data_IF_748715352537
#
_entry.id   IF_748715352537
#
_cell.length_a   1.000
_cell.length_b   1.000
_cell.length_c   1.000
_cell.angle_alpha   90.00
_cell.angle_beta   90.00
_cell.angle_gamma   90.00
#
_symmetry.space_group_name_H-M   'P 1'
#
loop_
_entity.id
_entity.type
_entity.pdbx_description
1 polymer ?
#
# COMPACT_ATOMS: atom_id res chain seq x y z
N UNK A 1 -4.54 7.82 8.48
CA UNK A 1 -5.07 7.21 6.92
C UNK A 1 -6.31 7.00 6.67
N UNK A 2 -6.74 6.12 5.84
CA UNK A 2 -7.85 5.90 5.39
C UNK A 2 -7.62 4.86 3.99
N UNK A 3 -8.26 3.34 4.67
CA UNK A 3 -8.69 2.36 3.36
C UNK A 3 -8.80 2.98 1.91
N UNK A 4 -7.31 2.18 0.66
CA UNK A 4 -8.35 2.76 -0.36
C UNK A 4 -9.61 1.69 -0.75
N UNK A 5 -10.83 2.05 -0.27
CA UNK A 5 -11.77 1.00 -0.97
C UNK A 5 -13.14 1.38 -1.13
N UNK A 6 -13.50 1.33 -2.26
CA UNK A 6 -14.96 2.62 -2.68
C UNK A 6 -15.92 1.08 -2.71
N UNK A 7 -17.08 1.35 -1.68
CA UNK A 7 -18.33 0.61 -1.76
C UNK A 7 -18.99 1.32 -3.22
N UNK A 8 -20.18 1.09 -3.53
CA UNK A 8 -20.64 1.72 -4.48
C UNK A 8 -22.06 0.76 -4.52
N UNK A 9 -23.07 1.07 -4.19
CA UNK A 9 -24.64 0.92 -4.15
C UNK A 9 -25.17 1.90 -5.10
N UNK A 10 -27.04 1.56 -5.23
CA UNK A 10 -27.88 2.45 -6.16
C UNK A 10 -28.03 3.59 -5.28
N UNK A 11 -28.08 3.18 -3.76
CA UNK A 11 -28.50 4.33 -2.81
C UNK A 11 -27.42 5.16 -2.34
N UNK A 12 -25.93 4.67 -2.35
CA UNK A 12 -24.76 5.71 -1.16
C UNK A 12 -23.68 4.88 -2.37
N UNK A 13 -22.44 5.84 -2.21
CA UNK A 13 -21.18 5.53 -2.14
C UNK A 13 -20.63 5.35 -0.82
N UNK A 14 -19.97 4.37 -0.14
CA UNK A 14 -19.19 4.56 0.99
C UNK A 14 -17.67 4.33 0.71
N UNK A 15 -16.44 5.50 1.29
CA UNK A 15 -15.43 5.09 0.78
C UNK A 15 -14.48 4.72 2.11
N UNK A 16 -13.91 4.51 2.33
CA UNK A 16 -12.52 4.22 3.56
C UNK A 16 -13.12 2.80 4.29
N UNK A 17 -12.80 3.49 6.11
CA UNK A 17 -12.82 2.51 7.17
C UNK A 17 -14.75 1.59 6.30
N UNK A 18 -15.39 2.61 6.31
CA UNK A 18 -17.23 2.26 6.24
C UNK A 18 -17.36 1.63 4.77
N UNK A 19 -16.37 1.43 4.02
CA UNK A 19 -16.96 0.57 2.55
C UNK A 19 -15.76 -0.89 3.20
N UNK A 20 -14.60 -0.87 4.09
CA UNK A 20 -13.65 -1.97 4.45
C UNK A 20 -14.90 -2.84 5.19
N UNK A 21 -15.62 -2.44 5.87
CA UNK A 21 -16.62 -3.28 6.30
C UNK A 21 -17.58 -3.86 5.65
N UNK A 22 -18.04 -2.85 5.09
CA UNK A 22 -19.03 -3.82 3.40
C UNK A 22 -18.57 -4.50 2.77
N UNK A 23 -17.01 -4.80 2.80
CA UNK A 23 -16.80 -6.15 2.12
C UNK A 23 -17.05 -7.29 2.53
N UNK A 24 -17.62 -7.57 3.01
CA UNK A 24 -18.23 -8.93 4.06
C UNK A 24 -19.72 -9.00 3.27
N UNK A 25 -20.23 -7.90 3.65
CA UNK A 25 -21.50 -8.46 3.48
C UNK A 25 -22.31 -7.94 2.36
N UNK A 26 -21.33 -7.40 0.87
CA UNK A 26 -21.39 -6.75 -0.21
C UNK A 26 -20.24 -6.89 -1.07
N UNK A 27 -19.42 -7.84 -1.40
CA UNK A 27 -18.06 -7.86 -2.13
C UNK A 27 -18.15 -7.49 -3.52
N UNK A 28 -19.27 -7.98 -4.12
CA UNK A 28 -19.06 -7.46 -5.67
C UNK A 28 -19.36 -6.32 -5.53
N UNK A 29 -19.99 -5.43 -4.62
CA UNK A 29 -20.23 -3.93 -5.02
C UNK A 29 -19.13 -2.77 -4.11
N UNK A 30 -17.74 -3.80 -3.66
CA UNK A 30 -16.82 -3.38 -2.95
C UNK A 30 -15.59 -3.33 -3.45
N UNK A 31 -15.29 -2.30 -3.91
CA UNK A 31 -14.10 -1.92 -5.01
C UNK A 31 -12.61 -1.74 -4.08
N UNK A 32 -11.23 -2.73 -4.30
CA UNK A 32 -10.37 -2.61 -3.46
C UNK A 32 -9.07 -2.76 -4.59
N UNK A 33 -7.83 -2.00 -4.00
CA UNK A 33 -6.49 -2.47 -4.64
C UNK A 33 -6.67 -1.56 -6.52
N UNK A 34 -7.48 -1.00 -6.80
CA UNK A 34 -7.62 0.16 -8.22
C UNK A 34 -6.82 0.38 -8.31
N UNK A 35 -5.44 0.65 -7.85
CA UNK A 35 -4.43 1.39 -8.36
C UNK A 35 -3.52 0.35 -9.04
N UNK A 36 -3.80 -0.95 -8.84
CA UNK A 36 -2.98 -1.89 -9.79
C UNK A 36 -3.86 -2.05 -11.29
N UNK A 37 -5.05 -1.63 -11.35
CA UNK A 37 -5.56 -0.97 -12.69
C UNK A 37 -5.19 0.67 -13.20
N UNK A 38 -4.68 1.27 -12.69
CA UNK A 38 -4.54 2.76 -13.16
C UNK A 38 -3.94 2.81 -14.24
N UNK A 39 -4.05 3.30 -15.94
CA UNK A 39 -2.91 2.85 -16.68
C UNK A 39 -3.06 1.53 -17.78
N UNK A 40 -3.42 0.76 -16.99
CA UNK A 40 -3.35 -0.70 -17.58
C UNK A 40 -3.98 -0.74 -18.91
N UNK A 41 -3.81 -1.89 -19.89
CA UNK A 41 -4.84 -1.87 -20.74
C UNK A 41 -5.20 -3.46 -20.37
N UNK A 42 -6.33 -3.75 -20.77
CA UNK A 42 -7.10 -5.13 -20.35
C UNK A 42 -6.86 -6.39 -20.41
N UNK A 43 -5.70 -6.82 -21.14
CA UNK A 43 -5.08 -7.71 -21.75
C UNK A 43 -3.41 -8.42 -20.97
N UNK A 44 -3.26 -6.80 -20.28
CA UNK A 44 -2.01 -7.16 -19.25
C UNK A 44 -1.89 -8.23 -18.19
N UNK A 45 -1.04 -8.53 -17.77
CA UNK A 45 -0.95 -9.99 -16.86
C UNK A 45 -1.65 -9.87 -15.77
N UNK A 46 -1.29 -8.63 -15.31
CA UNK A 46 -1.63 -7.96 -13.74
C UNK A 46 -2.98 -8.06 -13.67
N UNK A 47 -3.64 -7.34 -14.90
CA UNK A 47 -5.37 -7.50 -14.84
C UNK A 47 -6.05 -8.59 -14.89
N UNK A 48 -5.22 -9.72 -15.62
CA UNK A 48 -5.83 -10.79 -15.68
C UNK A 48 -5.44 -11.46 -14.52
N UNK A 49 -4.24 -11.21 -13.69
CA UNK A 49 -4.57 -11.80 -12.25
C UNK A 49 -5.26 -11.20 -11.45
N UNK A 50 -5.50 -9.83 -11.49
CA UNK A 50 -6.58 -8.54 -10.64
C UNK A 50 -7.94 -9.48 -10.74
N UNK A 51 -8.59 -10.17 -12.00
CA UNK A 51 -9.69 -10.55 -12.33
C UNK A 51 -9.79 -11.81 -12.26
N UNK A 52 -8.69 -12.42 -11.56
CA UNK A 52 -8.96 -13.81 -10.73
C UNK A 52 -9.20 -13.53 -9.07
N UNK A 53 -8.40 -12.24 -8.61
CA UNK A 53 -8.50 -12.18 -7.28
C UNK A 53 -9.60 -10.85 -6.31
N UNK A 54 -9.96 -10.59 -7.46
CA UNK A 54 -10.96 -9.44 -7.27
C UNK A 54 -12.22 -9.91 -7.32
N UNK A 55 -13.44 -9.45 -6.40
CA UNK A 55 -14.56 -9.81 -5.73
C UNK A 55 -15.57 -9.41 -6.68
N UNK A 56 -15.01 -8.10 -7.48
CA UNK A 56 -16.13 -7.57 -7.99
C UNK A 56 -16.12 -7.35 -9.74
N UNK A 57 -16.40 -7.24 -11.10
CA UNK A 57 -16.27 -7.52 -12.19
C UNK A 57 -14.90 -6.65 -12.37
N UNK A 58 -13.76 -6.96 -13.46
CA UNK A 58 -13.00 -6.14 -14.38
C UNK A 58 -13.57 -6.50 -15.91
N UNK A 59 -13.99 -5.56 -17.10
CA UNK A 59 -14.77 -5.92 -17.74
C UNK A 59 -13.79 -5.10 -18.79
N UNK A 60 -14.04 -5.40 -20.18
CA UNK A 60 -12.81 -4.82 -21.20
C UNK A 60 -13.99 -3.39 -21.86
N UNK A 61 -13.20 -2.30 -22.25
CA UNK A 61 -13.90 -1.31 -22.31
C UNK A 61 -12.78 -0.34 -23.38
N UNK A 62 -13.15 -0.98 -24.44
CA UNK A 62 -11.91 -0.17 -25.40
C UNK A 62 -10.57 -0.70 -25.08
N UNK A 63 -10.16 -1.61 -24.90
CA UNK A 63 -8.65 -2.01 -24.43
C UNK A 63 -8.39 -2.38 -22.92
N UNK A 64 -9.04 -1.14 -22.24
CA UNK A 64 -8.79 -0.63 -21.34
C UNK A 64 -9.84 -1.44 -20.04
N UNK A 65 -9.15 -1.46 -18.72
CA UNK A 65 -10.27 -2.21 -17.53
C UNK A 65 -10.94 -1.16 -17.24
N UNK A 66 -12.20 -1.46 -16.76
CA UNK A 66 -12.98 -0.85 -16.45
C UNK A 66 -14.06 -1.87 -15.20
N UNK A 67 -14.70 -1.38 -14.18
CA UNK A 67 -14.98 -2.14 -12.85
C UNK A 67 -16.64 -2.11 -13.52
N UNK A 68 -17.25 -3.06 -13.22
CA UNK A 68 -18.66 -2.89 -13.44
C UNK A 68 -19.10 -3.55 -12.34
N UNK A 69 -20.21 -2.19 -11.97
CA UNK A 69 -20.95 -2.51 -10.63
C UNK A 69 -22.62 -2.46 -10.97
N UNK A 70 -23.54 -3.27 -10.78
CA UNK A 70 -24.74 -3.50 -11.33
C UNK A 70 -24.44 -3.46 -12.74
N UNK A 71 -25.37 -2.46 -13.53
CA UNK A 71 -25.26 -1.83 -14.83
C UNK A 71 -23.96 -0.46 -15.23
N UNK A 72 -23.50 -0.16 -14.55
CA UNK A 72 -22.64 0.77 -14.54
C UNK A 72 -21.06 0.16 -14.60
N UNK A 73 -20.43 1.21 -15.79
CA UNK A 73 -18.89 0.95 -15.85
C UNK A 73 -18.11 2.13 -15.41
N UNK A 74 -17.35 1.83 -14.52
CA UNK A 74 -16.34 3.01 -13.76
C UNK A 74 -15.01 2.38 -13.93
N UNK A 75 -14.41 3.72 -14.55
CA UNK A 75 -12.88 3.70 -15.26
C UNK A 75 -11.94 3.67 -13.47
N UNK A 76 -10.99 2.97 -13.67
CA UNK A 76 -10.12 3.34 -12.55
C UNK A 76 -10.05 4.73 -12.40
N UNK A 77 -9.65 5.49 -12.96
CA UNK A 77 -9.58 6.69 -12.57
C UNK A 77 -11.32 7.69 -11.97
N UNK A 78 -11.82 7.00 -12.11
CA UNK A 78 -13.01 7.44 -11.46
C UNK A 78 -12.97 6.49 -10.36
N UNK A 79 -13.14 5.77 -9.71
CA UNK A 79 -12.84 4.61 -8.75
C UNK A 79 -11.85 5.59 -7.89
N UNK A 80 -10.49 6.30 -8.30
CA UNK A 80 -9.56 6.60 -7.82
C UNK A 80 -9.92 8.15 -7.50
N UNK A 81 -11.09 8.57 -8.02
CA UNK A 81 -11.61 10.21 -7.79
C UNK A 81 -12.27 9.81 -6.33
N UNK A 82 -13.03 8.80 -6.17
CA UNK A 82 -14.12 9.27 -5.03
C UNK A 82 -13.13 8.90 -3.59
N UNK A 83 -11.82 8.42 -4.26
CA UNK A 83 -10.81 8.09 -2.81
C UNK A 83 -10.14 9.89 -2.83
N UNK A 84 -9.64 10.11 -3.27
CA UNK A 84 -9.07 11.41 -3.53
C UNK A 84 -9.93 12.81 -3.13
N UNK A 85 -11.12 12.40 -3.21
CA UNK A 85 -11.95 13.14 -3.60
C UNK A 85 -12.64 12.90 -1.79
N UNK A 86 -12.58 12.02 -1.26
CA UNK A 86 -12.33 11.71 0.02
C UNK A 86 -11.64 12.54 1.22
N UNK A 87 -10.29 12.26 0.79
CA UNK A 87 -9.13 13.20 1.02
C UNK A 87 -9.81 14.53 1.03
N UNK A 88 -9.92 15.53 -0.02
CA UNK A 88 -9.96 16.63 -0.30
C UNK A 88 -11.00 17.24 0.89
N UNK A 89 -12.36 16.21 0.96
CA UNK A 89 -13.07 16.38 1.71
C UNK A 89 -12.73 16.43 3.18
N UNK A 90 -12.03 15.97 3.41
CA UNK A 90 -11.40 15.29 4.83
C UNK A 90 -10.59 16.22 5.33
N UNK A 91 -9.55 17.08 4.16
CA UNK A 91 -9.00 18.25 4.63
C UNK A 91 -9.55 19.53 4.91
N UNK A 92 -10.08 19.73 3.92
CA UNK A 92 -11.73 20.87 4.25
C UNK A 92 -12.13 21.00 5.37
N UNK A 93 -13.13 19.60 5.79
CA UNK A 93 -13.53 19.69 7.25
C UNK A 93 -12.49 20.07 8.00
N UNK A 94 -10.92 19.82 8.12
CA UNK A 94 -10.30 20.26 9.01
C UNK A 94 -9.82 21.73 9.05
N UNK A 95 -9.45 22.01 7.63
CA UNK A 95 -9.15 23.56 7.85
C UNK A 95 -10.24 24.78 7.68
N UNK A 96 -11.22 23.92 7.35
CA UNK A 96 -12.24 25.12 6.88
C UNK A 96 -12.98 26.06 6.07
N UNK A 97 -12.23 25.67 4.86
CA UNK A 97 -11.85 26.70 3.68
C UNK A 97 -11.35 25.65 2.29
N UNK A 98 -11.95 25.74 1.35
CA UNK A 98 -12.07 24.97 -0.09
C UNK A 98 -10.38 24.49 -0.08
N UNK A 99 -10.22 23.62 -0.70
CA UNK A 99 -8.69 22.59 -0.81
C UNK A 99 -8.81 23.29 -2.55
N UNK A 100 -8.28 23.80 -3.17
CA UNK A 100 -7.86 23.91 -4.91
C UNK A 100 -6.65 23.13 -5.49
N UNK A 101 -5.69 22.87 -5.20
CA UNK A 101 -4.24 22.39 -5.41
C UNK A 101 -4.17 21.44 -4.42
N UNK A 102 -3.35 20.39 -4.99
CA UNK A 102 -2.72 19.26 -4.83
C UNK A 102 -1.70 18.91 -5.42
N UNK A 103 -0.74 18.24 -4.40
CA UNK A 103 0.57 17.38 -5.13
C UNK A 103 -0.26 16.10 -4.86
N UNK A 104 -0.02 14.82 -5.41
CA UNK A 104 -0.45 13.56 -5.45
C UNK A 104 0.93 12.78 -5.85
N UNK A 105 0.92 11.99 -5.08
CA UNK A 105 1.52 10.80 -5.15
C UNK A 105 2.01 8.93 -5.91
N UNK A 106 2.52 8.63 -6.85
CA UNK A 106 2.63 7.40 -7.55
C UNK A 106 4.19 6.87 -6.96
N UNK A 107 3.93 5.31 -7.68
CA UNK A 107 5.00 4.60 -7.31
C UNK A 107 6.14 4.93 -8.39
N UNK A 108 7.07 4.62 -8.40
CA UNK A 108 8.50 5.50 -9.12
C UNK A 108 8.29 4.25 -10.27
N UNK A 109 7.65 3.36 -10.13
CA UNK A 109 7.89 2.51 -11.92
C UNK A 109 6.47 2.71 -12.41
N UNK A 110 5.80 3.75 -12.03
CA UNK A 110 4.59 4.24 -12.84
C UNK A 110 4.58 4.84 -14.02
N UNK A 111 4.77 4.54 -15.15
CA UNK A 111 4.99 4.84 -16.56
C UNK A 111 3.81 5.94 -16.92
N UNK A 112 4.54 6.45 -17.86
CA UNK A 112 3.25 8.34 -18.26
C UNK A 112 1.90 7.52 -17.88
N UNK A 113 1.47 6.70 -18.86
CA UNK A 113 0.02 6.42 -18.52
C UNK A 113 -0.73 6.75 -17.52
N UNK A 114 0.25 5.53 -16.89
CA UNK A 114 -0.64 5.23 -15.00
C UNK A 114 -0.37 6.80 -14.57
N UNK A 115 0.86 7.68 -14.69
CA UNK A 115 1.11 9.29 -13.83
C UNK A 115 -0.32 9.51 -14.46
N UNK A 116 -0.37 9.96 -15.68
CA UNK A 116 -1.66 10.69 -16.33
C UNK A 116 -3.38 10.00 -15.67
N UNK A 117 -3.06 9.26 -15.44
CA UNK A 117 -4.55 8.47 -14.99
C UNK A 117 -4.78 8.75 -13.39
N UNK A 118 -3.21 8.92 -12.63
CA UNK A 118 -3.42 9.46 -11.56
C UNK A 118 -3.67 10.97 -11.64
N UNK A 119 -3.29 11.73 -12.25
CA UNK A 119 -3.65 13.19 -12.33
C UNK A 119 -5.22 13.60 -12.66
N UNK A 120 -5.41 12.60 -13.46
CA UNK A 120 -6.94 12.63 -13.81
C UNK A 120 -7.90 12.47 -12.88
N UNK A 121 -7.74 11.15 -12.05
CA UNK A 121 -8.41 11.05 -10.99
C UNK A 121 -8.39 11.93 -9.83
N UNK A 122 -7.41 13.02 -9.69
CA UNK A 122 -7.45 13.92 -9.00
C UNK A 122 -7.88 15.40 -9.41
N UNK A 123 -7.99 15.47 -10.70
CA UNK A 123 -8.73 16.35 -11.48
C UNK A 123 -10.34 15.87 -11.66
N UNK A 124 -10.43 14.82 -11.80
CA UNK A 124 -11.93 14.23 -11.49
C UNK A 124 -12.52 14.70 -9.88
N UNK A 125 -11.64 14.56 -9.31
CA UNK A 125 -12.18 14.90 -7.62
C UNK A 125 -11.87 16.31 -7.34
N UNK A 126 -11.83 17.26 -8.55
CA UNK A 126 -12.30 19.06 -8.49
C UNK A 126 -10.85 19.68 -7.40
N UNK A 127 -10.11 19.00 -8.08
CA UNK A 127 -8.66 19.37 -7.51
C UNK A 127 -7.95 19.81 -8.69
N UNK A 128 -7.22 20.56 -8.47
CA UNK A 128 -5.82 21.36 -9.47
C UNK A 128 -4.66 20.60 -9.45
N UNK A 129 -4.07 19.80 -10.01
CA UNK A 129 -3.10 18.66 -9.21
C UNK A 129 -1.95 19.46 -10.04
N UNK A 130 -1.24 20.41 -8.74
CA UNK A 130 0.03 21.08 -9.35
C UNK A 130 1.65 19.75 -10.06
N UNK A 131 1.21 18.73 -9.17
CA UNK A 131 2.43 18.26 -9.53
C UNK A 131 2.47 16.92 -9.52
N UNK A 132 2.25 15.63 -9.98
CA UNK A 132 2.60 14.22 -9.79
C UNK A 132 4.09 14.06 -9.31
N UNK A 133 4.23 13.22 -7.74
CA UNK A 133 6.10 13.08 -7.59
C UNK A 133 5.98 11.53 -7.11
N UNK A 134 7.37 10.77 -6.82
CA UNK A 134 7.56 9.99 -6.42
C UNK A 134 7.09 9.91 -5.25
N UNK A 135 6.66 8.45 -5.04
CA UNK A 135 6.63 7.94 -3.31
C UNK A 135 7.78 7.90 -2.79
N UNK A 136 8.91 6.86 -3.09
CA UNK A 136 9.93 7.38 -2.71
C UNK A 136 10.84 8.53 -2.66
N UNK A 137 10.78 9.23 -3.08
CA UNK A 137 11.12 11.09 -3.40
C UNK A 137 10.45 12.07 -2.71
N UNK A 138 9.34 11.54 -2.18
CA UNK A 138 8.08 12.06 -1.30
C UNK A 138 8.77 11.76 0.10
N UNK A 139 9.14 10.23 0.47
CA UNK A 139 9.31 9.57 2.19
C UNK A 139 10.88 10.28 2.04
N UNK A 140 11.60 10.48 1.40
CA UNK A 140 12.94 11.16 1.19
C UNK A 140 13.07 12.81 1.91
N UNK A 141 12.21 13.45 1.15
CA UNK A 141 11.59 14.48 1.59
C UNK A 141 11.01 14.88 2.39
N UNK A 142 10.42 13.77 3.70
CA UNK A 142 9.69 13.65 4.95
C UNK A 142 10.76 13.59 5.93
N UNK A 143 11.63 12.88 5.53
CA UNK A 143 12.41 12.43 6.62
C UNK A 143 13.76 13.32 6.73
N UNK A 144 13.63 14.99 6.00
CA UNK A 144 14.78 15.41 5.71
C UNK A 144 16.15 15.32 5.26
N UNK A 145 16.45 13.85 4.47
CA UNK A 145 17.37 13.27 4.18
C UNK A 145 18.01 14.16 2.93
N UNK A 146 17.92 15.03 2.27
CA UNK A 146 17.88 15.95 1.40
C UNK A 146 18.48 17.31 2.02
N UNK A 147 18.20 17.43 3.08
CA UNK A 147 18.93 18.87 4.14
C UNK A 147 20.41 18.78 4.39
N UNK A 148 20.81 18.11 4.40
CA UNK A 148 22.13 17.56 4.03
C UNK A 148 23.05 17.64 3.24
N UNK A 149 24.09 18.70 2.93
CA UNK A 149 24.40 18.86 1.40
C UNK A 149 25.87 17.57 1.40
N UNK A 150 25.63 16.25 2.07
CA UNK A 150 26.35 15.20 1.80
C UNK A 150 25.70 14.39 0.44
N UNK A 151 26.72 13.99 -0.37
CA UNK A 151 25.79 12.54 -1.35
C UNK A 151 25.60 11.55 -0.47
N UNK A 152 24.57 11.03 -0.48
CA UNK A 152 23.93 10.16 -0.07
C UNK A 152 23.21 9.20 -0.99
N UNK A 153 23.43 7.50 -1.16
CA UNK A 153 22.50 6.69 -1.39
C UNK A 153 21.98 6.20 -0.22
N UNK A 154 20.24 6.18 -0.67
CA UNK A 154 19.26 5.83 0.25
C UNK A 154 18.58 4.90 -0.58
N UNK A 155 18.32 3.10 0.19
CA UNK A 155 17.11 2.16 -0.62
C UNK A 155 16.00 2.68 0.63
N UNK A 156 14.78 2.76 -0.52
CA UNK A 156 14.05 2.93 0.14
C UNK A 156 13.07 1.84 0.12
N UNK A 157 12.33 1.24 0.90
CA UNK A 157 11.57 0.10 0.98
C UNK A 157 9.97 0.53 1.08
N UNK A 158 9.10 0.87 0.54
CA UNK A 158 7.43 1.02 1.02
C UNK A 158 7.06 -0.29 0.52
N UNK A 159 6.56 -0.38 1.72
CA UNK A 159 5.74 -2.01 2.07
C UNK A 159 4.62 -1.55 2.55
N UNK A 160 3.33 -0.98 1.85
CA UNK A 160 2.20 -1.05 2.24
C UNK A 160 1.32 -2.45 2.50
N UNK A 161 0.22 -1.86 2.02
CA UNK A 161 -0.93 -3.08 2.61
C UNK A 161 -1.37 -4.18 1.56
N UNK A 162 -1.03 -3.93 -0.21
CA UNK A 162 -1.04 -4.62 -1.40
C UNK A 162 0.26 -4.99 -1.91
N UNK A 163 1.29 -3.43 -2.05
CA UNK A 163 2.78 -3.95 -2.51
C UNK A 163 3.88 -3.63 -1.64
N UNK A 164 4.91 -3.92 -2.33
CA UNK A 164 6.22 -3.59 -2.49
C UNK A 164 6.89 -3.01 -2.99
N UNK A 165 7.36 -1.64 -2.53
CA UNK A 165 7.89 -1.14 -3.57
C UNK A 165 9.06 -0.87 -2.99
N UNK A 166 10.71 -1.06 -3.39
CA UNK A 166 12.03 -0.58 -3.51
C UNK A 166 12.53 0.17 -4.61
N UNK A 167 13.07 1.52 -3.68
CA UNK A 167 13.57 2.55 -4.70
C UNK A 167 15.15 2.71 -4.34
N UNK A 168 16.24 2.76 -4.92
CA UNK A 168 17.21 3.76 -4.89
C UNK A 168 17.64 4.80 -5.28
N UNK A 169 17.92 5.86 -4.33
CA UNK A 169 17.89 7.23 -4.39
C UNK A 169 19.36 7.45 -4.00
N UNK A 170 19.49 8.37 -4.94
CA UNK A 170 20.89 9.44 -4.92
C UNK A 170 20.62 10.86 -4.86
N UNK A 171 21.10 11.18 -3.19
CA UNK A 171 20.46 12.37 -2.91
C UNK A 171 21.75 13.60 -3.04
N UNK A 172 21.67 14.57 -3.48
CA UNK A 172 23.03 16.09 -3.44
C UNK A 172 22.48 16.95 -3.36
N UNK A 173 22.48 17.42 -2.80
CA UNK A 173 22.78 19.24 -2.68
C UNK A 173 21.47 20.02 -2.75
N UNK A 174 20.24 19.26 -2.13
CA UNK A 174 18.61 19.98 -2.54
C UNK A 174 18.26 18.56 -4.13
N UNK A 175 18.87 17.94 -4.84
CA UNK A 175 18.65 17.04 -5.72
C UNK A 175 18.10 15.73 -4.90
N UNK A 176 17.25 15.02 -5.57
CA UNK A 176 16.99 13.84 -5.86
C UNK A 176 16.84 12.96 -6.74
N UNK A 177 17.37 11.72 -7.16
CA UNK A 177 17.29 11.50 -8.36
C UNK A 177 17.53 9.82 -7.57
N UNK A 178 16.39 9.19 -8.65
CA UNK A 178 15.85 7.38 -8.56
C UNK A 178 16.77 6.77 -9.36
N UNK A 179 17.64 6.01 -9.25
CA UNK A 179 18.19 5.59 -9.92
C UNK A 179 17.92 4.42 -10.42
N UNK A 180 16.70 3.56 -9.19
CA UNK A 180 16.68 2.54 -9.85
C UNK A 180 15.14 2.24 -9.24
N UNK A 181 14.20 1.17 -9.38
CA UNK A 181 13.60 0.98 -8.72
C UNK A 181 13.14 -0.80 -8.97
N UNK A 182 12.40 -1.24 -7.92
CA UNK A 182 11.91 -3.04 -7.81
C UNK A 182 10.47 -2.58 -7.23
N UNK A 183 10.10 -4.04 -7.28
CA UNK A 183 8.65 -4.22 -6.59
C UNK A 183 8.13 -5.78 -6.24
N UNK A 184 6.80 -5.51 -5.97
CA UNK A 184 5.77 -6.60 -6.05
C UNK A 184 4.44 -6.08 -5.99
N UNK A 185 4.04 -6.08 -7.25
CA UNK A 185 2.58 -5.75 -6.99
C UNK A 185 1.46 -6.25 -6.05
N UNK A 186 1.73 -7.99 -5.47
CA UNK A 186 1.20 -8.62 -5.23
C UNK A 186 1.97 -9.26 -3.87
N UNK A 187 2.36 -8.23 -3.19
CA UNK A 187 2.99 -8.55 -1.69
C UNK A 187 3.27 -7.32 -1.07
N UNK A 188 2.31 -7.86 0.02
CA UNK A 188 2.78 -6.28 1.23
C UNK A 188 1.72 -7.04 2.77
N UNK A 189 1.05 -5.92 3.56
CA UNK A 189 0.89 -6.25 4.84
C UNK A 189 -0.83 -7.45 4.41
N UNK A 190 -1.64 -7.43 3.35
CA UNK A 190 -2.75 -8.32 3.42
C UNK A 190 -1.74 -9.59 3.27
N UNK A 191 -0.63 -10.06 2.90
CA UNK A 191 -0.70 -11.31 2.54
C UNK A 191 0.00 -12.01 3.70
N UNK A 192 0.38 -10.94 4.76
CA UNK A 192 0.94 -11.01 5.98
C UNK A 192 -0.63 -11.52 6.66
N UNK A 193 -1.48 -10.97 6.94
CA UNK A 193 -2.63 -11.14 7.51
C UNK A 193 -3.12 -12.62 7.06
N UNK A 194 -3.26 -12.94 5.46
CA UNK A 194 -3.78 -14.00 5.12
C UNK A 194 -2.84 -15.42 5.43
N UNK A 195 -1.60 -15.04 5.97
CA UNK A 195 -0.92 -16.17 6.53
C UNK A 195 -1.39 -16.85 8.04
N UNK A 196 -1.76 -15.56 8.74
CA UNK A 196 -2.51 -15.78 9.88
C UNK A 196 -3.62 -16.20 9.72
N UNK A 197 -4.54 -16.27 8.33
CA UNK A 197 -6.16 -16.55 8.75
C UNK A 197 -5.88 -17.67 8.15
N UNK A 198 -5.11 -17.86 7.32
CA UNK A 198 -4.81 -19.39 7.19
C UNK A 198 -4.49 -20.73 7.83
N UNK A 199 -3.60 -20.06 9.14
CA UNK A 199 -3.62 -20.66 10.50
C UNK A 199 -4.37 -20.87 11.11
N UNK A 200 -5.04 -19.55 11.64
CA UNK A 200 -5.96 -19.98 12.35
C UNK A 200 -7.10 -20.96 11.91
N UNK A 201 -7.60 -21.01 10.38
CA UNK A 201 -8.60 -22.07 10.25
C UNK A 201 -8.05 -23.17 10.02
N UNK A 202 -6.81 -23.45 9.91
CA UNK A 202 -6.44 -24.52 9.66
C UNK A 202 -5.88 -25.31 10.89
N UNK A 203 -5.86 -24.46 12.01
CA UNK A 203 -6.11 -24.71 13.14
C UNK A 203 -6.95 -25.60 14.17
N UNK A 204 -8.40 -24.32 13.65
CA UNK A 204 -9.38 -24.49 14.35
C UNK A 204 -10.62 -25.41 13.68
N UNK A 205 -9.88 -25.93 12.15
CA UNK A 205 -10.28 -27.22 11.70
C UNK A 205 -9.72 -28.35 12.41
N UNK A 206 -8.46 -28.62 12.29
CA UNK A 206 -8.34 -29.77 13.22
C UNK A 206 -8.66 -29.69 14.50
N UNK A 207 -8.95 -28.60 15.54
CA UNK A 207 -9.57 -28.86 16.90
C UNK A 207 -11.42 -29.69 17.15
N UNK A 208 -12.04 -28.46 15.89
CA UNK A 208 -13.34 -28.66 16.30
C UNK A 208 -14.39 -29.10 14.86
N UNK A 209 -13.27 -29.83 13.50
CA UNK A 209 -13.85 -30.10 12.72
C UNK A 209 -14.81 -29.64 11.80
N UNK A 210 -14.72 -28.00 11.73
CA UNK A 210 -15.15 -27.18 11.28
C UNK A 210 -14.61 -26.31 10.03
N UNK A 211 -14.98 -25.74 9.42
CA UNK A 211 -13.74 -24.99 8.09
C UNK A 211 -14.71 -24.01 8.04
N UNK A 212 -14.26 -22.50 8.50
CA UNK A 212 -14.67 -21.57 8.80
C UNK A 212 -15.01 -20.67 7.29
N UNK A 213 -13.77 -21.37 6.06
CA UNK A 213 -14.23 -20.45 4.94
C UNK A 213 -15.14 -20.61 4.59
N UNK A 214 -16.34 -21.54 4.87
CA UNK A 214 -17.24 -21.96 4.65
C UNK A 214 -18.72 -20.94 4.77
N UNK A 215 -18.31 -20.22 5.89
CA UNK A 215 -19.12 -19.15 6.71
C UNK A 215 -18.65 -17.50 6.22
N UNK A 216 -19.20 -16.80 5.27
CA UNK A 216 -17.97 -15.21 4.69
C UNK A 216 -18.29 -14.84 6.29
N UNK A 217 -19.51 -14.81 7.00
CA UNK A 217 -19.34 -14.00 8.36
C UNK A 217 -18.04 -14.32 9.31
N UNK A 218 -18.12 -15.78 9.23
CA UNK A 218 -17.22 -15.95 10.26
C UNK A 218 -15.91 -15.97 9.71
N UNK A 219 -15.35 -15.89 8.39
CA UNK A 219 -14.35 -15.89 7.44
C UNK A 219 -13.73 -14.20 7.87
N UNK A 220 -15.14 -13.61 7.68
CA UNK A 220 -14.75 -12.16 7.86
C UNK A 220 -14.11 -11.66 9.18
N UNK A 221 -14.75 -12.12 10.48
CA UNK A 221 -14.14 -12.01 12.03
C UNK A 221 -12.53 -12.54 12.02
N UNK A 222 -12.50 -13.25 11.49
CA UNK A 222 -11.12 -13.85 11.38
C UNK A 222 -10.05 -13.39 10.84
N UNK A 223 -10.31 -12.64 9.50
CA UNK A 223 -9.47 -11.65 8.59
C UNK A 223 -9.38 -10.38 9.32
N UNK A 224 -10.29 -9.82 10.47
CA UNK A 224 -10.18 -8.30 10.71
C UNK A 224 -9.76 -8.75 12.34
N UNK A 225 -9.49 -9.79 12.82
CA UNK A 225 -8.71 -10.38 14.08
C UNK A 225 -7.22 -10.43 13.61
N UNK A 226 -7.15 -11.50 12.56
CA UNK A 226 -5.42 -11.80 12.22
C UNK A 226 -4.82 -10.54 11.79
N UNK A 227 -5.29 -8.97 11.07
CA UNK A 227 -5.07 -7.99 10.73
C UNK A 227 -4.76 -7.36 12.35
N UNK A 228 -5.22 -7.15 13.36
CA UNK A 228 -5.15 -6.56 14.83
C UNK A 228 -4.40 -7.44 15.19
N UNK A 229 -4.02 -8.59 14.79
CA UNK A 229 -2.94 -9.59 15.78
C UNK A 229 -1.69 -9.47 15.59
N UNK A 230 -1.91 -9.26 13.83
CA UNK A 230 -0.10 -8.51 12.86
C UNK A 230 0.33 -7.50 13.18
N UNK A 231 -0.62 -6.19 13.55
CA UNK A 231 -0.23 -5.12 14.21
C UNK A 231 0.10 -4.80 15.55
N UNK A 232 -0.63 -5.83 16.93
CA UNK A 232 -0.31 -5.73 17.84
C UNK A 232 1.09 -6.68 17.96
N UNK A 233 1.80 -7.90 17.21
CA UNK A 233 2.86 -8.45 17.19
C UNK A 233 4.07 -7.49 16.51
N UNK A 234 3.97 -6.35 16.14
CA UNK A 234 4.82 -5.19 15.53
C UNK A 234 5.32 -4.63 17.48
N UNK A 235 4.50 -4.42 18.16
CA UNK A 235 5.45 -4.43 19.47
C UNK A 235 4.94 -5.13 20.89
N UNK A 236 3.79 -6.59 21.04
CA UNK A 236 3.73 -7.53 21.74
C UNK A 236 4.44 -8.67 21.52
N UNK A 237 4.86 -9.57 22.63
CA UNK A 237 5.87 -10.56 21.99
C UNK A 237 4.48 -12.15 22.20
N UNK A 238 3.10 -11.65 21.81
CA UNK A 238 1.76 -12.23 21.98
C UNK A 238 0.99 -11.89 21.60
N UNK A 239 -0.23 -12.37 21.21
CA UNK A 239 -1.34 -11.58 21.09
C UNK A 239 -2.56 -12.45 21.21
N UNK A 240 -3.70 -12.38 21.73
CA UNK A 240 -4.72 -12.95 21.37
C UNK A 240 -6.13 -13.60 20.72
N UNK A 241 -6.24 -13.94 20.07
CA UNK A 241 -7.54 -13.89 18.66
C UNK A 241 -8.65 -14.68 19.55
N UNK A 242 -9.75 -13.69 19.99
CA UNK A 242 -10.38 -14.40 20.70
C UNK A 242 -11.74 -14.03 20.25
N UNK A 243 -12.20 -14.96 19.11
CA UNK A 243 -14.14 -14.80 18.93
C UNK A 243 -15.31 -15.43 19.25
N UNK A 244 -15.80 -15.37 20.21
CA UNK A 244 -16.77 -16.40 20.58
C UNK A 244 -18.19 -16.37 20.04
N UNK A 245 -18.85 -17.10 19.58
CA UNK A 245 -19.74 -18.00 19.06
C UNK A 245 -19.26 -17.54 17.26
N UNK A 246 -17.94 -18.15 17.04
CA UNK A 246 -17.80 -17.89 15.86
C UNK A 246 -18.90 -19.02 14.63
N UNK A 247 -18.70 -20.48 14.97
CA UNK A 247 -19.64 -21.16 14.58
C UNK A 247 -20.50 -22.15 15.39
N UNK A 248 -21.12 -22.77 15.02
CA UNK A 248 -21.54 -24.19 15.43
C UNK A 248 -21.59 -25.49 14.73
N UNK A 249 -21.66 -26.40 15.34
CA UNK A 249 -21.30 -28.19 15.32
C UNK A 249 -22.18 -28.32 15.76
N UNK A 250 -23.61 -29.15 15.16
CA UNK A 250 -24.55 -30.18 16.10
C UNK A 250 -25.35 -29.56 17.61
N UNK A 251 -25.66 -28.29 17.06
CA UNK A 251 -26.40 -27.62 18.03
C UNK A 251 -25.60 -26.62 19.09
N UNK A 252 -24.36 -26.97 18.89
CA UNK A 252 -23.48 -26.42 20.08
C UNK A 252 -22.55 -25.01 19.59
N UNK A 253 -22.66 -24.21 20.44
CA UNK A 253 -21.98 -22.88 19.85
C UNK A 253 -20.52 -23.09 20.34
N UNK A 254 -19.89 -22.81 19.13
CA UNK A 254 -18.16 -22.98 19.10
C UNK A 254 -17.78 -21.41 19.23
N UNK A 255 -16.45 -21.16 19.86
CA UNK A 255 -15.70 -20.46 20.45
C UNK A 255 -14.38 -20.39 19.64
N UNK A 256 -13.57 -19.67 19.24
CA UNK A 256 -12.39 -19.58 18.68
C UNK A 256 -11.49 -18.72 19.57
N UNK A 257 -10.49 -19.27 20.29
CA UNK A 257 -9.69 -18.42 21.32
C UNK A 257 -8.40 -19.06 21.22
N UNK A 258 -7.39 -18.47 20.76
CA UNK A 258 -6.25 -19.04 20.16
C UNK A 258 -4.85 -17.92 20.64
N UNK A 259 -3.75 -17.84 21.33
CA UNK A 259 -2.85 -17.54 21.61
C UNK A 259 -1.61 -17.35 20.43
N UNK A 260 -1.02 -16.53 19.67
CA UNK A 260 -0.45 -15.96 19.14
C UNK A 260 0.69 -15.77 18.92
N UNK A 261 1.83 -16.21 19.45
CA UNK A 261 3.22 -15.75 19.90
C UNK A 261 3.77 -14.98 18.59
N UNK A 262 4.67 -13.70 18.15
CA UNK A 262 5.71 -13.06 17.73
C UNK A 262 6.66 -14.38 16.76
N UNK A 263 7.33 -15.31 17.91
CA UNK A 263 7.49 -16.29 17.13
C UNK A 263 7.32 -17.11 16.28
N UNK A 264 5.98 -17.59 16.36
CA UNK A 264 5.17 -18.23 15.64
C UNK A 264 4.83 -17.24 13.96
N UNK A 265 4.43 -16.23 14.33
CA UNK A 265 4.09 -15.64 13.25
C UNK A 265 5.06 -14.94 12.47
N UNK A 266 6.19 -15.06 12.65
CA UNK A 266 7.54 -14.55 12.24
C UNK A 266 7.70 -15.73 11.21
N UNK A 267 7.45 -17.19 12.08
CA UNK A 267 7.94 -17.93 10.92
C UNK A 267 6.63 -18.92 10.02
N UNK A 268 5.21 -18.41 10.40
CA UNK A 268 4.63 -18.19 9.03
C UNK A 268 4.75 -17.02 8.12
N UNK A 269 5.52 -15.91 8.37
CA UNK A 269 5.67 -14.98 6.75
C UNK A 269 7.33 -15.03 6.68
N UNK A 270 8.08 -15.55 7.16
CA UNK A 270 9.55 -15.92 6.38
C UNK A 270 9.76 -15.73 5.18
N UNK A 271 8.83 -16.59 4.35
CA UNK A 271 8.71 -16.37 2.87
C UNK A 271 8.83 -15.01 2.96
N UNK A 272 7.86 -14.07 2.78
CA UNK A 272 7.55 -12.90 2.62
C UNK A 272 8.20 -11.67 2.91
N UNK A 273 8.94 -12.18 4.67
CA UNK A 273 10.01 -11.11 4.13
C UNK A 273 11.22 -11.39 3.18
N UNK A 274 11.75 -12.68 3.28
CA UNK A 274 12.58 -12.84 2.33
C UNK A 274 12.12 -12.24 0.59
N UNK A 275 11.16 -12.67 0.59
CA UNK A 275 10.85 -12.10 -0.99
C UNK A 275 11.08 -10.34 -0.72
N UNK A 276 10.84 -9.81 -0.01
CA UNK A 276 10.75 -8.20 0.50
C UNK A 276 12.15 -7.99 0.14
N UNK A 277 13.24 -8.49 0.98
CA UNK A 277 14.73 -8.32 0.87
C UNK A 277 14.83 -8.88 -0.70
N UNK A 278 14.70 -10.19 -0.82
CA UNK A 278 15.19 -9.56 -2.70
C UNK A 278 14.45 -8.98 -3.27
N UNK A 279 13.84 -8.25 -3.48
CA UNK A 279 13.56 -6.86 -4.25
C UNK A 279 14.26 -6.26 -3.98
N UNK A 280 14.54 -6.05 -2.41
CA UNK A 280 15.44 -4.65 -2.20
C UNK A 280 17.20 -5.49 -3.30
N UNK A 281 17.51 -6.43 -2.92
CA UNK A 281 18.90 -6.80 -3.45
C UNK A 281 18.43 -6.35 -4.92
N UNK A 282 17.67 -6.25 -5.83
CA UNK A 282 17.43 -6.60 -6.99
C UNK A 282 17.00 -5.03 -7.30
N UNK A 283 16.79 -3.84 -7.07
CA UNK A 283 17.21 -2.72 -6.70
C UNK A 283 18.15 -2.41 -6.94
N UNK A 284 19.03 -2.34 -5.88
CA UNK A 284 20.24 -2.03 -5.36
C UNK A 284 21.09 -2.53 -6.39
N UNK A 285 21.24 -4.05 -7.66
CA UNK A 285 22.01 -4.29 -8.28
C UNK A 285 21.71 -3.70 -9.56
N UNK A 286 20.27 -3.52 -9.54
CA UNK A 286 19.67 -2.40 -10.60
C UNK A 286 20.45 -1.30 -11.06
N UNK A 287 20.67 -0.74 -10.27
CA UNK A 287 21.03 0.98 -9.80
C UNK A 287 22.65 0.79 -9.98
N UNK A 288 23.29 -0.13 -10.31
CA UNK A 288 24.69 -0.10 -10.40
C UNK A 288 25.34 -0.10 -8.82
N UNK A 289 24.63 -0.42 -7.38
CA UNK A 289 24.99 0.23 -6.57
C UNK A 289 25.98 -1.40 -5.64
N UNK A 290 26.93 -0.93 -4.80
CA UNK A 290 27.08 -2.43 -4.14
C UNK A 290 26.17 -1.65 -2.45
N UNK A 291 26.41 -2.88 -1.74
CA UNK A 291 26.15 -2.87 -0.35
C UNK A 291 26.93 -1.66 0.45
N UNK A 292 27.67 -1.56 0.34
CA UNK A 292 28.97 -0.46 0.76
C UNK A 292 28.45 1.13 0.31
N UNK A 293 28.05 0.99 -0.66
CA UNK A 293 27.66 2.40 -0.89
C UNK A 293 26.20 3.14 -0.42
N UNK A 294 25.80 2.32 -0.14
CA UNK A 294 24.25 2.47 0.93
C UNK A 294 24.72 3.23 2.35
N UNK A 295 23.84 5.04 2.46
CA UNK A 295 23.97 5.26 3.73
C UNK A 295 23.32 4.45 4.91
N UNK A 296 21.82 4.47 4.33
CA UNK A 296 20.83 3.96 5.15
C UNK A 296 19.71 3.31 3.97
N UNK A 297 18.34 2.59 4.93
CA UNK A 297 17.44 2.12 4.45
C UNK A 297 16.55 2.66 5.01
N UNK A 298 15.92 3.58 4.38
CA UNK A 298 14.44 4.37 5.03
C UNK A 298 13.33 3.45 4.37
N UNK A 299 12.23 3.65 5.99
CA UNK A 299 11.57 2.45 6.22
C UNK A 299 10.08 3.30 5.35
N UNK A 300 9.32 2.71 4.87
CA UNK A 300 8.02 3.72 4.54
C UNK A 300 6.67 2.38 4.37
N UNK A 301 5.54 2.99 4.76
CA UNK A 301 4.30 2.01 4.70
C UNK A 301 4.15 1.09 6.12
N UNK A 302 3.07 0.85 6.42
CA UNK A 302 2.97 0.44 7.54
C UNK A 302 3.36 -1.50 7.99
N UNK A 303 3.91 -2.09 6.88
CA UNK A 303 4.28 -3.44 6.68
C UNK A 303 5.48 -3.64 7.40
N UNK A 304 6.37 -2.55 7.12
CA UNK A 304 7.82 -2.09 7.51
C UNK A 304 7.57 -2.03 8.85
N UNK A 305 6.97 -1.99 9.65
CA UNK A 305 6.51 -1.73 11.20
C UNK A 305 7.16 -3.33 11.96
N UNK A 306 7.34 -4.46 10.90
CA UNK A 306 7.24 -5.57 11.30
C UNK A 306 8.50 -6.14 11.51
N UNK A 307 9.33 -6.39 12.88
CA UNK A 307 10.32 -6.61 13.23
C UNK A 307 10.95 -7.80 12.65
N UNK A 308 10.80 -8.78 11.95
CA UNK A 308 11.07 -9.56 11.47
C UNK A 308 11.68 -9.73 10.18
N UNK A 309 10.67 -8.48 9.75
CA UNK A 309 11.19 -8.03 8.17
C UNK A 309 12.21 -6.65 8.26
N UNK A 310 12.23 -6.13 9.55
CA UNK A 310 13.42 -5.22 9.91
C UNK A 310 14.88 -5.63 10.48
N UNK A 311 14.49 -6.80 11.03
CA UNK A 311 15.88 -7.76 11.15
C UNK A 311 16.03 -8.20 9.87
N UNK A 312 15.07 -8.79 9.05
CA UNK A 312 15.93 -9.20 7.81
C UNK A 312 16.69 -8.60 6.43
N UNK A 313 16.41 -7.03 6.63
CA UNK A 313 16.92 -6.10 5.55
C UNK A 313 17.87 -5.66 6.22
N UNK A 314 18.15 -5.18 7.82
CA UNK A 314 19.20 -5.24 8.17
C UNK A 314 20.26 -5.82 8.59
N UNK A 315 20.07 -7.37 8.24
CA UNK A 315 20.73 -8.61 8.28
C UNK A 315 21.34 -8.35 6.95
N UNK A 316 20.81 -8.29 5.92
CA UNK A 316 21.20 -8.51 4.37
C UNK A 316 22.09 -6.85 4.27
N UNK A 317 21.52 -5.95 4.25
CA UNK A 317 22.32 -5.01 3.69
C UNK A 317 23.37 -4.27 4.75
N UNK A 318 23.44 -4.67 6.47
CA UNK A 318 24.41 -4.50 7.45
C UNK A 318 24.54 -2.84 7.19
N UNK A 319 22.89 -1.94 7.37
CA UNK A 319 22.91 -0.50 7.08
C UNK A 319 22.15 -0.08 8.07
N UNK A 320 22.41 0.94 9.13
CA UNK A 320 21.05 1.49 9.82
C UNK A 320 19.54 1.72 8.96
N UNK A 321 18.63 1.07 9.54
CA UNK A 321 17.23 1.41 9.12
C UNK A 321 16.99 2.81 10.02
N UNK A 322 16.49 3.72 8.69
CA UNK A 322 16.16 5.11 9.61
C UNK A 322 14.54 5.25 9.68
N UNK A 323 13.66 6.03 10.50
CA UNK A 323 12.66 5.21 11.34
C UNK A 323 12.32 6.83 11.49
N UNK A 324 13.08 8.14 11.34
CA UNK A 324 12.86 9.58 11.92
C UNK A 324 11.62 9.97 11.65
N UNK A 325 10.67 9.45 10.77
CA UNK A 325 9.32 9.70 9.93
C UNK A 325 8.37 8.36 10.06
N UNK A 326 6.93 8.43 10.84
CA UNK A 326 6.35 7.71 11.03
C UNK A 326 5.75 7.27 9.21
N UNK A 327 5.71 5.74 9.07
CA UNK A 327 6.27 5.32 7.72
C UNK A 327 4.52 5.21 7.56
N UNK A 328 3.65 5.22 7.71
CA UNK A 328 2.44 5.55 7.85
C UNK A 328 1.85 7.05 7.13
N UNK A 329 2.66 7.66 7.08
CA UNK A 329 2.43 9.32 6.97
C UNK A 329 3.79 9.91 6.06
N UNK A 330 4.72 9.09 5.89
CA UNK A 330 6.09 9.65 5.52
C UNK A 330 5.62 10.07 3.59
N UNK A 331 5.08 9.35 3.33
CA UNK A 331 4.92 9.65 1.70
C UNK A 331 3.76 11.33 1.85
N UNK A 332 2.95 11.48 2.69
CA UNK A 332 1.44 12.16 2.64
C UNK A 332 2.69 13.40 3.10
N UNK A 333 3.65 13.33 4.34
CA UNK A 333 4.18 14.08 4.64
C UNK A 333 4.91 14.86 3.73
N UNK A 334 5.54 14.14 3.14
CA UNK A 334 6.60 15.01 1.74
C UNK A 334 5.98 15.42 0.52
N UNK A 335 4.87 15.34 0.43
CA UNK A 335 3.69 16.20 -0.36
C UNK A 335 3.68 16.96 -0.03
N UNK A 336 3.20 17.10 1.31
CA UNK A 336 2.68 18.77 1.72
C UNK A 336 3.78 19.46 1.92
N UNK A 337 4.92 18.99 1.94
CA UNK A 337 6.76 19.82 2.07
C UNK A 337 6.91 20.07 0.26
N UNK A 338 6.36 19.31 -0.89
CA UNK A 338 6.64 19.92 -2.20
C UNK A 338 5.27 20.88 -2.61
N UNK A 339 4.42 20.46 -1.92
CA UNK A 339 3.32 21.49 -1.96
C UNK A 339 3.44 23.31 -1.69
N UNK A 340 4.03 22.97 -0.38
CA UNK A 340 4.54 23.78 0.31
C UNK A 340 5.47 25.11 -0.49
N UNK A 341 6.58 24.17 -1.01
CA UNK A 341 7.34 24.54 -2.28
C UNK A 341 6.85 25.43 -3.44
N UNK A 342 6.04 24.72 -4.10
CA UNK A 342 5.49 25.66 -5.01
C UNK A 342 4.72 26.42 -4.86
N UNK A 343 3.83 26.16 -3.90
CA UNK A 343 3.11 27.45 -3.25
C UNK A 343 3.92 29.12 -2.77
N UNK A 344 4.93 28.41 -3.19
CA UNK A 344 6.26 29.39 -2.70
C UNK A 344 6.30 30.50 -1.18
N UNK A 345 6.11 29.40 0.31
CA UNK A 345 6.05 29.69 1.05
C UNK A 345 7.53 28.95 2.00
N UNK A 346 7.64 28.28 0.80
CA UNK A 346 9.37 27.75 1.36
C UNK A 346 10.21 28.01 0.40
N UNK A 347 11.76 28.49 1.45
CA UNK A 347 12.68 29.02 0.53
C UNK A 347 13.70 27.58 -0.01
N UNK A 348 13.14 27.22 -0.42
CA UNK A 348 14.05 25.67 -0.73
C UNK A 348 14.20 25.28 -2.43
N UNK A 349 15.14 25.59 -2.72
CA UNK A 349 15.24 25.58 -4.43
C UNK A 349 15.35 23.30 -4.26
N UNK A 350 14.82 23.18 -4.49
CA UNK A 350 14.50 21.39 -4.41
C UNK A 350 14.08 21.16 -5.59
N UNK A 351 15.14 20.15 -6.33
CA UNK A 351 15.13 20.19 -7.67
C UNK A 351 14.70 18.22 -7.83
N UNK A 352 13.64 18.16 -8.06
CA UNK A 352 13.20 16.62 -8.22
C UNK A 352 13.82 16.01 -9.09
N UNK A 353 14.16 14.77 -9.71
CA UNK A 353 14.85 14.56 -11.00
C UNK A 353 13.78 12.85 -11.11
N UNK A 354 13.37 12.58 -11.36
CA UNK A 354 12.71 11.60 -11.50
C UNK A 354 13.27 10.81 -12.72
N UNK A 355 13.41 9.17 -12.79
CA UNK A 355 13.97 8.39 -14.29
C UNK A 355 12.64 7.70 -14.12
N UNK A 356 12.86 7.75 -15.89
CA UNK A 356 11.61 6.82 -16.68
C UNK A 356 12.27 5.63 -16.66
N UNK A 357 10.99 4.61 -15.95
CA UNK A 357 10.47 3.02 -15.97
C UNK A 357 11.34 2.94 -16.92
N UNK A 358 11.13 3.37 -18.08
CA UNK A 358 10.93 2.90 -19.89
C UNK A 358 11.63 3.41 -20.28
N UNK A 359 12.17 2.99 -21.70
CA UNK A 359 13.38 3.36 -22.29
C UNK A 359 12.53 4.23 -22.96
N UNK A 360 13.10 5.42 -22.83
CA UNK A 360 12.45 6.48 -24.32
C UNK A 360 13.29 6.28 -25.60
N UNK A 361 11.82 5.56 -26.64
CA UNK A 361 12.58 5.48 -28.48
C UNK A 361 12.25 6.89 -28.82
N UNK A 362 12.92 6.78 -29.71
CA UNK A 362 12.32 7.85 -30.99
C UNK A 362 12.36 6.81 -32.13
#
# INVERSE_FOLDING_TARGET
TTPSVVQITKDEVKIGNAAKRAMVTNPKNTISFVKRLMGADFNDENVKKMQKLATYDIVNKSGKPYVKIDDKEYSPEQISSMIVGKMKKVAEDYVGEEIKDAVITVPAWFGDTARTATKTAGELAGLNVLRVINEPTSAALAANLMEDKKDKTVVVVDSGTGTVDVSVLELSDGMAEVLASNGDVYLGGKDYDDAIVKWVVDEFKKSDDVDLTKDNMAYARVVESAEKAKIELSSSSQTEINLPYISMKDGALLNLAMTLSRAKFESLVKNLNDRTVEKAKVAVEKAGKKYDDIDCILLVGGTTRIPSLQEALKKEFNKPLNQSVNPDEAVALGAAKQADILAGNSTGDLLLLDVTPLSLGI
#
